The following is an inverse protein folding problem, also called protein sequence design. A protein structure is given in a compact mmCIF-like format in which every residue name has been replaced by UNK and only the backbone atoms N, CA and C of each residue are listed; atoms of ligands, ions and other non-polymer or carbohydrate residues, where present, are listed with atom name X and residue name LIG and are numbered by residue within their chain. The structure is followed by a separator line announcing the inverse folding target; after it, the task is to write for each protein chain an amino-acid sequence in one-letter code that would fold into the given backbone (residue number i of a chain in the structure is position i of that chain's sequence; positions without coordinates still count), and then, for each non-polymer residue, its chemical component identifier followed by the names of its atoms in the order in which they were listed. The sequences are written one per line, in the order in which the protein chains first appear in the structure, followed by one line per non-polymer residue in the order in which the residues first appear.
data_IF_494158867134
#
_entry.id   IF_494158867134
#
_cell.length_a   1.000
_cell.length_b   1.000
_cell.length_c   1.000
_cell.angle_alpha   90.00
_cell.angle_beta   90.00
_cell.angle_gamma   90.00
#
_symmetry.space_group_name_H-M   'P 1'
#
loop_
_entity.id
_entity.type
_entity.pdbx_description
1 polymer ?
#
# COMPACT_ATOMS: atom_id res chain seq x y z
N UNK A 1 -20.00 -5.74 19.07
CA UNK A 1 -19.60 -6.64 18.30
C UNK A 1 -20.26 -6.54 16.84
N UNK A 2 -20.21 -5.61 15.54
CA UNK A 2 -20.60 -5.42 14.02
C UNK A 2 -20.56 -6.68 12.99
N UNK A 3 -20.84 -7.11 12.77
CA UNK A 3 -20.57 -8.04 11.58
C UNK A 3 -21.02 -7.51 10.55
N UNK A 4 -20.42 -6.97 9.34
CA UNK A 4 -20.88 -6.67 7.91
C UNK A 4 -20.87 -7.24 6.76
N UNK A 5 -21.17 -7.48 6.06
CA UNK A 5 -20.39 -8.02 4.74
C UNK A 5 -20.46 -7.15 3.19
N UNK A 6 -19.97 -6.74 2.97
CA UNK A 6 -19.54 -5.92 1.29
C UNK A 6 -19.00 -6.09 0.23
N UNK A 7 -19.08 -5.96 -0.78
CA UNK A 7 -18.15 -6.23 -1.97
C UNK A 7 -17.37 -4.39 -1.89
N UNK A 8 -16.19 -4.58 -2.55
CA UNK A 8 -15.49 -3.47 -2.90
C UNK A 8 -15.92 -3.11 -4.17
N UNK A 9 -15.89 -1.69 -4.70
CA UNK A 9 -15.69 -1.08 -5.92
C UNK A 9 -15.02 -2.20 -7.25
N UNK A 10 -14.16 -3.25 -6.43
CA UNK A 10 -12.88 -4.19 -7.38
C UNK A 10 -14.17 -5.25 -7.19
N UNK A 11 -14.97 -5.78 -7.30
CA UNK A 11 -15.75 -7.08 -6.94
C UNK A 11 -15.22 -7.80 -5.48
N UNK A 12 -14.49 -7.40 -4.93
CA UNK A 12 -13.76 -8.18 -3.86
C UNK A 12 -14.90 -8.56 -2.47
N UNK A 13 -15.36 -9.48 -2.04
CA UNK A 13 -16.38 -9.66 -1.16
C UNK A 13 -15.40 -9.80 0.26
N UNK A 14 -15.70 -8.68 1.43
CA UNK A 14 -15.10 -8.51 2.40
C UNK A 14 -16.50 -8.93 3.79
N UNK A 15 -15.77 -9.51 4.74
CA UNK A 15 -16.63 -10.10 5.76
C UNK A 15 -15.61 -9.17 6.66
N UNK A 16 -16.54 -8.12 7.65
CA UNK A 16 -15.86 -7.43 8.46
C UNK A 16 -16.40 -7.45 9.91
N UNK A 17 -15.57 -7.49 11.02
CA UNK A 17 -16.46 -7.75 12.28
C UNK A 17 -15.72 -6.28 13.29
N UNK A 18 -16.57 -5.59 13.58
CA UNK A 18 -15.91 -4.28 14.80
C UNK A 18 -16.54 -4.45 16.27
N UNK A 19 -15.07 -4.55 17.11
CA UNK A 19 -15.05 -4.92 18.15
C UNK A 19 -15.30 -3.05 19.33
N UNK A 20 -16.14 -2.90 19.71
CA UNK A 20 -15.23 -1.83 20.44
C UNK A 20 -14.81 -2.23 21.97
N UNK A 21 -13.25 -2.14 22.05
CA UNK A 21 -12.76 -2.23 23.11
C UNK A 21 -12.13 -1.11 23.92
N UNK A 22 -11.75 -1.23 25.59
CA UNK A 22 -11.86 -0.08 26.13
C UNK A 22 -10.26 0.44 25.75
N UNK A 23 -10.37 1.78 25.82
CA UNK A 23 -9.28 3.07 25.52
C UNK A 23 -7.94 2.40 26.40
N UNK A 24 -8.08 2.05 27.77
CA UNK A 24 -6.63 1.30 28.60
C UNK A 24 -6.31 0.62 27.39
N UNK A 25 -4.44 1.46 27.47
CA UNK A 25 -3.73 0.15 27.17
C UNK A 25 -4.06 -0.17 25.89
N UNK A 26 -4.91 0.32 24.62
CA UNK A 26 -5.40 -0.59 23.77
C UNK A 26 -4.78 -0.70 22.48
N UNK A 27 -3.25 0.45 22.45
CA UNK A 27 -1.94 -0.03 21.91
C UNK A 27 -1.17 -1.17 22.20
N UNK A 28 -0.74 -1.57 23.42
CA UNK A 28 -0.15 -2.59 24.12
C UNK A 28 -0.10 -3.87 23.32
N UNK A 29 -1.10 -4.30 23.10
CA UNK A 29 -1.54 -5.82 22.21
C UNK A 29 -0.44 -5.73 20.92
N UNK A 30 -1.00 -4.36 19.96
CA UNK A 30 0.01 -3.91 18.56
C UNK A 30 1.29 -3.93 18.66
N UNK A 31 1.98 -2.99 20.07
CA UNK A 31 3.14 -2.85 20.45
C UNK A 31 3.88 -3.96 20.58
N UNK A 32 3.44 -5.25 21.56
CA UNK A 32 3.85 -6.48 22.04
C UNK A 32 4.19 -7.23 20.73
N UNK A 33 2.97 -6.96 19.78
CA UNK A 33 3.24 -8.01 18.20
C UNK A 33 3.84 -7.80 17.45
N UNK A 34 4.21 -5.97 17.32
CA UNK A 34 5.22 -5.40 16.35
C UNK A 34 6.80 -6.22 16.56
N UNK A 35 7.06 -6.50 17.57
CA UNK A 35 8.55 -7.04 17.76
C UNK A 35 8.93 -8.33 17.22
N UNK A 36 7.57 -9.48 16.70
CA UNK A 36 7.94 -10.29 16.20
C UNK A 36 7.15 -10.65 14.67
N UNK A 37 5.66 -9.23 14.69
CA UNK A 37 4.94 -9.47 13.28
C UNK A 37 5.41 -8.41 12.36
N UNK A 38 4.99 -8.54 11.32
CA UNK A 38 4.74 -7.70 10.49
C UNK A 38 3.24 -6.51 10.77
N UNK A 39 3.77 -5.17 10.71
CA UNK A 39 2.65 -4.42 11.11
C UNK A 39 2.90 -3.24 11.14
N UNK A 40 1.66 -2.39 11.45
CA UNK A 40 2.26 -0.62 11.63
C UNK A 40 1.67 -0.30 13.04
N UNK A 41 2.08 0.66 13.78
CA UNK A 41 1.52 1.80 14.21
C UNK A 41 2.17 3.02 14.20
N UNK A 42 0.31 3.80 13.92
CA UNK A 42 0.73 5.22 13.69
C UNK A 42 -0.07 5.51 14.90
N UNK A 43 0.75 6.53 15.77
CA UNK A 43 0.49 7.69 16.57
C UNK A 43 0.30 8.86 16.75
N UNK A 44 -0.60 9.49 17.37
CA UNK A 44 -0.59 10.89 17.20
C UNK A 44 -0.45 11.37 18.59
N UNK A 45 -0.03 11.60 19.54
CA UNK A 45 -0.03 12.02 20.95
C UNK A 45 -0.17 13.80 21.00
N UNK A 46 -0.20 14.30 20.00
CA UNK A 46 -0.12 15.96 20.11
C UNK A 46 -1.38 16.56 19.78
N UNK A 47 -2.17 17.18 19.89
CA UNK A 47 -3.23 17.77 20.18
C UNK A 47 -2.98 19.57 19.96
N UNK A 48 -3.71 19.70 18.18
CA UNK A 48 -3.48 21.27 18.39
C UNK A 48 -5.00 21.89 17.18
N UNK A 49 -5.85 22.23 18.15
CA UNK A 49 -7.06 23.19 17.44
C UNK A 49 -7.31 22.82 16.05
N UNK A 50 -7.81 22.46 15.51
CA UNK A 50 -7.93 22.53 13.97
C UNK A 50 -7.29 22.12 12.74
N UNK A 51 -6.19 21.47 13.29
CA UNK A 51 -4.60 20.88 12.62
C UNK A 51 -4.33 19.16 12.81
N UNK A 52 -4.25 18.90 14.48
CA UNK A 52 -3.81 17.66 14.67
C UNK A 52 -4.88 16.81 16.24
N UNK A 53 -4.84 16.31 15.65
CA UNK A 53 -5.93 15.29 16.46
C UNK A 53 -5.29 13.76 17.60
N UNK A 54 -5.60 13.96 18.14
CA UNK A 54 -5.14 12.80 19.28
C UNK A 54 -5.82 11.43 18.12
N UNK A 55 -4.65 10.10 17.77
CA UNK A 55 -5.92 9.49 17.55
C UNK A 55 -4.09 8.14 17.04
N UNK A 56 -5.07 7.01 17.71
CA UNK A 56 -4.28 5.61 17.06
C UNK A 56 -4.39 5.34 16.45
N UNK A 57 -3.77 4.15 15.35
CA UNK A 57 -4.02 3.42 14.32
C UNK A 57 -2.92 2.33 14.25
N UNK A 58 -3.30 0.84 14.00
CA UNK A 58 -2.48 -0.19 14.02
C UNK A 58 -3.25 -1.38 13.61
N UNK A 59 -2.41 -1.95 13.61
CA UNK A 59 -2.69 -3.54 12.70
C UNK A 59 -1.09 -4.48 12.68
N UNK A 60 -1.32 -5.94 13.10
CA UNK A 60 -0.01 -6.64 12.43
C UNK A 60 -1.20 -7.98 11.77
N UNK A 61 0.16 -8.56 11.23
CA UNK A 61 -0.39 -9.64 10.20
C UNK A 61 -1.26 -8.93 8.84
N UNK A 62 -0.70 -8.46 8.21
CA UNK A 62 -1.34 -8.00 6.90
C UNK A 62 -0.81 -8.47 5.95
N UNK A 63 -1.92 -8.84 4.87
CA UNK A 63 -2.35 -9.59 4.04
C UNK A 63 -1.08 -10.00 2.94
N UNK A 64 -0.87 -9.05 2.86
CA UNK A 64 -0.12 -8.04 1.49
C UNK A 64 1.13 -7.39 1.89
N UNK A 65 2.32 -7.76 1.34
CA UNK A 65 2.84 -6.21 1.07
C UNK A 65 3.54 -5.93 -0.04
N UNK A 66 3.86 -4.61 -0.52
CA UNK A 66 4.12 -3.85 -1.59
C UNK A 66 5.20 -3.18 -1.64
N UNK A 67 6.43 -3.78 -2.12
CA UNK A 67 7.76 -3.25 -2.34
C UNK A 67 7.73 -2.34 -3.93
N UNK A 68 8.46 -1.67 -3.94
CA UNK A 68 8.91 -0.99 -5.05
C UNK A 68 10.42 -0.26 -4.97
N UNK A 69 11.36 -0.67 -6.46
CA UNK A 69 12.44 -0.08 -6.38
C UNK A 69 12.59 -0.16 -7.44
N UNK A 70 12.98 1.54 -8.16
CA UNK A 70 12.89 2.25 -9.17
C UNK A 70 11.97 2.14 -9.92
N UNK A 71 11.77 0.94 -11.36
CA UNK A 71 10.34 0.56 -11.76
C UNK A 71 9.83 -0.50 -11.51
N UNK A 72 10.54 -1.61 -10.41
CA UNK A 72 10.20 -2.79 -10.72
C UNK A 72 9.27 -2.33 -8.98
N UNK A 73 8.60 -3.46 -9.07
CA UNK A 73 7.23 -3.45 -7.92
C UNK A 73 6.93 -5.21 -7.61
N UNK A 74 6.73 -5.41 -6.60
CA UNK A 74 6.51 -6.42 -6.00
C UNK A 74 5.30 -6.23 -5.28
N UNK A 75 4.44 -7.38 -5.13
CA UNK A 75 3.43 -7.64 -4.39
C UNK A 75 3.67 -9.35 -3.60
N UNK A 76 3.99 -9.46 -2.42
CA UNK A 76 3.94 -11.01 -1.44
C UNK A 76 2.33 -11.26 -0.60
N UNK A 77 2.00 -11.85 -0.61
CA UNK A 77 1.50 -12.74 0.37
C UNK A 77 1.85 -13.74 1.32
N UNK A 78 1.53 -12.36 2.61
CA UNK A 78 2.04 -13.14 4.00
C UNK A 78 0.79 -14.13 4.70
N UNK A 79 0.13 -14.30 3.72
CA UNK A 79 -0.88 -15.04 4.61
C UNK A 79 -1.50 -15.84 3.74
N UNK A 80 -2.78 -16.68 3.83
CA UNK A 80 -3.53 -17.08 3.29
C UNK A 80 -4.56 -16.59 2.38
N UNK A 81 -5.26 -15.01 3.40
CA UNK A 81 -5.57 -14.01 3.13
C UNK A 81 -4.95 -13.20 1.81
N UNK A 82 -3.92 -12.96 1.68
CA UNK A 82 -2.97 -12.61 0.84
C UNK A 82 -3.20 -13.64 -0.41
N UNK A 83 -3.02 -14.35 -0.46
CA UNK A 83 -2.69 -15.40 -1.70
C UNK A 83 -4.15 -15.37 -2.59
N UNK A 84 -5.26 -14.96 -1.79
CA UNK A 84 -6.48 -14.54 -2.83
C UNK A 84 -6.60 -13.92 -3.56
N UNK A 85 -5.71 -12.52 -2.76
CA UNK A 85 -6.17 -11.02 -3.23
C UNK A 85 -5.02 -11.02 -4.44
N UNK A 86 -4.01 -11.50 -4.72
CA UNK A 86 -3.06 -11.73 -5.72
C UNK A 86 -3.41 -11.89 -6.87
N UNK A 87 -5.00 -12.50 -7.22
CA UNK A 87 -5.10 -12.95 -8.86
C UNK A 87 -6.26 -11.95 -8.98
N UNK A 88 -7.39 -10.88 -8.29
CA UNK A 88 -8.21 -9.60 -8.81
C UNK A 88 -7.08 -8.35 -8.93
N UNK A 89 -6.04 -8.38 -8.11
CA UNK A 89 -4.78 -7.29 -8.15
C UNK A 89 -4.16 -7.98 -9.27
N UNK A 90 -4.01 -9.03 -9.64
CA UNK A 90 -2.97 -9.14 -11.09
C UNK A 90 -3.78 -8.62 -12.09
N UNK A 91 -5.17 -8.68 -12.13
CA UNK A 91 -5.98 -8.40 -13.39
C UNK A 91 -6.46 -6.88 -13.23
N UNK A 92 -6.30 -6.12 -12.22
CA UNK A 92 -6.34 -4.96 -11.86
C UNK A 92 -5.08 -4.46 -12.78
N UNK A 93 -3.76 -4.61 -12.27
CA UNK A 93 -2.45 -4.34 -12.68
C UNK A 93 -2.11 -4.66 -14.18
N UNK A 94 -2.27 -5.58 -14.86
CA UNK A 94 -2.29 -5.98 -16.01
C UNK A 94 -3.03 -4.82 -16.83
N UNK A 95 -4.19 -4.25 -16.35
CA UNK A 95 -5.35 -3.34 -17.56
C UNK A 95 -4.55 -1.94 -17.43
N UNK A 96 -3.74 -1.94 -16.44
CA UNK A 96 -2.65 -0.31 -16.26
C UNK A 96 -2.50 -0.11 -17.37
N UNK A 97 -2.37 1.05 -17.83
CA UNK A 97 -1.16 1.18 -19.03
C UNK A 97 -0.14 1.09 -18.39
N UNK A 98 -0.16 1.86 -17.41
CA UNK A 98 1.31 2.37 -16.80
C UNK A 98 2.27 1.48 -16.29
N UNK A 99 1.64 -0.51 -16.40
CA UNK A 99 2.49 -1.25 -16.32
C UNK A 99 2.63 -1.65 -17.46
N UNK A 100 4.64 -2.15 -17.09
CA UNK A 100 5.08 -2.62 -19.28
C UNK A 100 4.41 -4.15 -19.12
N UNK A 101 4.85 -5.28 -17.71
CA UNK A 101 4.91 -6.33 -17.72
C UNK A 101 3.93 -6.62 -15.87
N UNK A 102 3.79 -8.21 -16.47
CA UNK A 102 3.32 -8.85 -14.73
C UNK A 102 3.75 -9.64 -14.37
N UNK A 103 3.93 -10.60 -13.84
CA UNK A 103 4.31 -11.89 -13.77
C UNK A 103 3.40 -12.14 -12.63
N UNK A 104 3.20 -13.05 -11.83
CA UNK A 104 2.07 -13.36 -10.74
C UNK A 104 2.40 -15.18 -10.62
N UNK A 105 2.75 -15.55 -9.69
CA UNK A 105 2.17 -16.95 -9.05
C UNK A 105 1.27 -17.08 -7.86
N UNK A 106 1.44 -17.78 -6.99
CA UNK A 106 0.33 -17.92 -5.57
C UNK A 106 0.22 -17.31 -4.91
N UNK A 107 2.19 -16.95 -4.78
CA UNK A 107 2.86 -16.29 -3.34
C UNK A 107 3.13 -14.70 -3.51
N UNK A 108 3.63 -14.39 -4.92
CA UNK A 108 4.41 -13.20 -5.40
C UNK A 108 3.66 -12.52 -6.91
N UNK A 109 3.81 -11.19 -6.74
CA UNK A 109 3.20 -10.73 -8.00
C UNK A 109 4.25 -9.56 -8.42
N UNK A 110 5.31 -10.28 -9.53
CA UNK A 110 6.43 -9.01 -9.97
C UNK A 110 6.01 -8.60 -11.09
N UNK A 111 6.41 -7.34 -11.18
CA UNK A 111 6.07 -6.31 -12.17
C UNK A 111 7.05 -5.20 -12.66
N UNK A 112 6.88 -4.38 -13.20
CA UNK A 112 7.84 -3.30 -14.17
C UNK A 112 6.97 -2.52 -14.84
N UNK A 113 6.59 -0.87 -13.92
CA UNK A 113 6.13 0.06 -14.22
C UNK A 113 6.74 0.41 -15.43
N UNK A 114 6.42 1.22 -16.62
CA UNK A 114 6.69 1.96 -17.35
C UNK A 114 7.32 2.79 -17.37
N UNK A 115 8.52 3.25 -18.17
CA UNK A 115 9.05 4.99 -18.29
C UNK A 115 7.84 5.92 -18.28
N UNK A 116 7.75 7.02 -18.08
CA UNK A 116 7.06 8.03 -18.63
C UNK A 116 6.91 8.39 -20.33
N UNK A 117 6.30 8.74 -21.12
CA UNK A 117 6.47 9.01 -22.11
C UNK A 117 7.33 10.19 -22.61
N UNK A 118 7.61 10.29 -23.93
CA UNK A 118 8.62 11.54 -24.18
C UNK A 118 8.41 12.72 -23.54
N UNK A 119 8.19 13.91 -24.01
CA UNK A 119 8.15 15.16 -23.49
C UNK A 119 6.80 15.35 -23.50
N UNK A 120 6.25 15.66 -22.12
CA UNK A 120 4.96 15.73 -21.58
C UNK A 120 4.85 17.22 -20.96
N UNK A 121 3.32 18.38 -20.62
CA UNK A 121 3.84 19.24 -20.13
C UNK A 121 3.80 18.87 -18.62
N UNK A 122 3.98 19.99 -18.14
CA UNK A 122 4.47 20.10 -16.88
C UNK A 122 3.48 19.63 -15.82
N UNK A 123 1.66 19.97 -16.16
CA UNK A 123 0.35 19.80 -15.67
C UNK A 123 0.30 18.04 -15.64
N UNK A 124 0.71 17.47 -16.57
CA UNK A 124 0.95 15.70 -16.97
C UNK A 124 1.81 14.94 -15.72
N UNK A 125 2.52 15.89 -15.37
CA UNK A 125 3.73 15.23 -14.71
C UNK A 125 3.33 14.03 -13.86
N UNK A 126 2.15 14.39 -12.68
CA UNK A 126 1.29 13.30 -12.12
C UNK A 126 0.92 12.49 -13.00
N UNK A 127 0.34 12.62 -13.97
CA UNK A 127 -0.44 11.40 -14.39
C UNK A 127 0.39 10.64 -15.52
N UNK A 128 1.62 10.89 -15.29
CA UNK A 128 2.80 9.89 -15.91
C UNK A 128 2.98 8.45 -14.69
N UNK A 129 2.90 7.43 -15.81
CA UNK A 129 3.20 6.11 -14.96
C UNK A 129 4.65 6.09 -13.83
N UNK A 130 4.10 5.95 -12.92
CA UNK A 130 4.62 5.85 -11.82
C UNK A 130 4.41 4.59 -10.72
N UNK A 131 4.92 4.68 -9.41
CA UNK A 131 4.12 3.89 -8.54
C UNK A 131 2.86 4.14 -8.21
N UNK A 132 2.85 5.20 -7.85
CA UNK A 132 1.52 6.28 -7.59
C UNK A 132 0.14 5.66 -8.44
N UNK A 133 0.70 5.06 -9.88
CA UNK A 133 -0.42 4.39 -10.38
C UNK A 133 -0.91 3.13 -10.20
N UNK A 134 0.15 2.21 -9.45
CA UNK A 134 0.05 1.37 -8.83
C UNK A 134 -1.58 1.13 -7.90
N UNK A 135 -0.57 2.43 -6.63
CA UNK A 135 -1.49 2.58 -5.76
C UNK A 135 -2.92 2.99 -5.98
N UNK A 136 -3.38 4.10 -6.65
CA UNK A 136 -4.18 4.91 -6.94
C UNK A 136 -5.33 3.54 -7.76
N UNK A 137 -4.41 2.39 -8.59
CA UNK A 137 -5.31 1.32 -9.04
C UNK A 137 -5.62 0.72 -7.67
N UNK A 138 -4.62 -0.03 -7.15
CA UNK A 138 -4.91 -0.70 -5.55
C UNK A 138 -6.26 -0.33 -4.86
N UNK A 139 -5.98 1.46 -4.61
CA UNK A 139 -6.67 1.93 -3.82
C UNK A 139 -8.29 1.93 -4.54
N UNK A 140 -8.61 1.88 -5.73
CA UNK A 140 -9.83 1.99 -6.44
C UNK A 140 -10.34 0.22 -6.29
N UNK A 141 -9.22 -0.47 -6.77
CA UNK A 141 -9.61 -1.79 -6.59
C UNK A 141 -10.30 -2.50 -5.18
N UNK A 142 -9.85 -1.62 -4.00
CA UNK A 142 -10.22 -2.20 -2.51
C UNK A 142 -11.11 -1.20 -2.00
N UNK A 143 -11.68 -0.26 -2.78
CA UNK A 143 -12.61 0.92 -1.87
C UNK A 143 -14.03 0.57 -1.70
N UNK A 144 -14.57 0.70 -0.37
CA UNK A 144 -15.93 0.70 -0.47
C UNK A 144 -16.42 2.19 0.24
N UNK A 145 -17.63 2.90 -0.03
CA UNK A 145 -17.35 4.15 0.53
C UNK A 145 -17.97 4.25 2.63
N UNK A 146 -18.22 3.39 2.98
CA UNK A 146 -18.68 2.63 3.77
C UNK A 146 -17.05 2.09 4.71
N UNK A 147 -16.14 1.93 4.64
CA UNK A 147 -14.93 1.33 4.93
C UNK A 147 -13.55 2.51 4.50
N UNK A 148 -13.32 3.37 5.78
CA UNK A 148 -12.19 4.26 5.82
C UNK A 148 -10.73 3.70 6.36
N UNK A 149 -10.68 2.23 6.31
CA UNK A 149 -9.72 1.57 7.41
C UNK A 149 -9.02 0.97 5.86
N UNK A 150 -9.62 0.33 5.11
CA UNK A 150 -8.77 -0.59 4.28
C UNK A 150 -8.43 0.23 2.94
N UNK A 151 -6.82 -0.14 3.45
CA UNK A 151 -5.65 0.56 2.50
C UNK A 151 -4.38 0.12 2.58
N UNK A 152 -3.17 0.71 2.18
CA UNK A 152 -2.01 0.22 2.83
C UNK A 152 -1.21 1.64 3.37
N UNK A 153 -0.63 0.91 4.06
CA UNK A 153 -0.16 1.56 5.22
C UNK A 153 1.28 1.28 4.95
N UNK A 154 2.41 2.25 5.00
CA UNK A 154 3.81 2.12 4.96
C UNK A 154 4.58 3.30 4.82
N UNK A 155 5.66 3.64 4.13
CA UNK A 155 6.33 4.55 3.88
C UNK A 155 7.00 4.42 2.40
N UNK A 156 7.32 6.17 2.31
CA UNK A 156 7.93 6.18 1.09
C UNK A 156 9.33 6.78 1.48
N UNK A 157 10.42 6.27 1.27
CA UNK A 157 11.67 6.14 0.70
C UNK A 157 12.18 7.14 0.09
N UNK A 158 12.68 8.02 0.04
CA UNK A 158 13.80 9.10 -0.45
C UNK A 158 13.91 9.12 -1.79
N UNK A 159 14.67 7.99 -1.96
CA UNK A 159 14.86 7.78 -3.54
C UNK A 159 13.76 7.75 -4.18
N UNK A 160 12.15 7.59 -4.03
CA UNK A 160 10.99 7.41 -4.77
C UNK A 160 10.99 8.79 -5.67
N UNK A 161 11.67 9.63 -5.09
CA UNK A 161 11.47 11.06 -5.67
C UNK A 161 12.15 10.76 -6.86
N UNK A 162 13.26 10.05 -7.46
CA UNK A 162 13.87 9.85 -8.35
C UNK A 162 13.19 9.27 -10.03
N UNK A 163 11.91 8.57 -9.20
CA UNK A 163 11.00 8.35 -10.41
C UNK A 163 10.03 9.59 -10.84
N UNK A 164 10.35 10.49 -10.39
CA UNK A 164 10.04 11.72 -11.00
C UNK A 164 10.86 13.11 -11.49
N UNK A 165 12.16 13.14 -10.42
CA UNK A 165 12.91 13.73 -10.90
C UNK A 165 14.20 12.79 -11.39
N UNK A 166 14.64 12.65 -12.38
CA UNK A 166 15.90 11.98 -11.73
C UNK A 166 16.79 12.41 -12.03
N UNK A 167 18.11 11.58 -10.85
CA UNK A 167 19.34 12.39 -10.61
C UNK A 167 20.45 11.56 -10.79
N UNK A 168 21.47 11.72 -11.33
CA UNK A 168 22.85 10.72 -11.74
C UNK A 168 23.23 10.49 -9.60
N UNK A 169 23.04 8.90 -9.32
CA UNK A 169 23.43 8.77 -8.13
C UNK A 169 24.79 8.71 -7.96
N UNK A 170 25.61 9.69 -6.81
CA UNK A 170 26.66 9.61 -6.65
C UNK A 170 27.41 8.53 -5.95
N UNK A 171 26.20 7.79 -4.18
CA UNK A 171 26.49 6.57 -3.60
C UNK A 171 25.44 5.70 -4.11
N UNK A 172 26.48 4.20 -3.86
CA UNK A 172 25.97 3.18 -3.97
C UNK A 172 24.57 3.16 -2.94
N UNK A 173 23.56 2.20 -3.62
CA UNK A 173 22.61 1.81 -2.46
C UNK A 173 22.57 0.05 -2.20
N UNK A 174 22.46 0.00 -0.89
CA UNK A 174 22.11 -1.19 -0.32
C UNK A 174 21.47 -1.95 -1.52
N UNK A 175 21.44 -3.53 -1.46
CA UNK A 175 20.60 -4.18 -2.27
C UNK A 175 19.47 -4.26 -2.01
N UNK A 176 18.84 -3.92 -0.78
CA UNK A 176 17.39 -4.02 0.09
C UNK A 176 17.33 -3.32 0.44
N UNK A 177 17.51 -1.95 -0.60
CA UNK A 177 16.83 -0.60 -0.35
C UNK A 177 15.23 -0.65 -1.39
N UNK A 178 14.46 -0.04 -0.53
CA UNK A 178 13.05 0.14 -1.21
C UNK A 178 12.51 1.45 -1.13
N UNK A 179 12.23 1.56 -2.36
CA UNK A 179 11.83 3.88 -2.43
C UNK A 179 10.26 3.65 -1.77
N UNK A 180 9.68 1.94 -1.84
CA UNK A 180 8.10 2.20 -1.52
C UNK A 180 8.05 0.47 -0.71
#
# INVERSE_FOLDING_TARGET
MTVTTYDTAGGIRVHRTVEEIPIASVIEPVVQALDAHRGVLLASSYEYPGRYTRWDMGFVDPPLVLTARRRGFRLEALNARGRVLLSPIAGALRALDAVERVSATEEVLDGVIRAPGGRFAEEERSRQPSVFSLLRALGALFHHPEEPHLGLYGAFGYDLAFQFEPIRLRLERPREQRDL
#
